data_IF_103797923101
#
_entry.id   IF_103797923101
#
_cell.length_a   1.000
_cell.length_b   1.000
_cell.length_c   1.000
_cell.angle_alpha   90.00
_cell.angle_beta   90.00
_cell.angle_gamma   90.00
#
_symmetry.space_group_name_H-M   'P 1'
#
loop_
_entity.id
_entity.type
_entity.pdbx_description
1 polymer ?
#
# COMPACT_ATOMS: atom_id res chain seq x y z
N UNK A 1 35.88 1.17 -5.48
CA UNK A 1 37.00 2.80 -4.68
C UNK A 1 36.82 3.71 -4.91
N UNK A 2 36.52 4.17 -6.46
CA UNK A 2 36.19 6.05 -6.04
C UNK A 2 34.85 6.26 -6.83
N UNK A 3 34.38 5.74 -5.76
CA UNK A 3 32.52 6.03 -5.68
C UNK A 3 32.16 6.64 -4.27
N UNK A 4 33.05 6.13 -3.28
CA UNK A 4 33.05 6.61 -1.66
C UNK A 4 33.46 7.82 -1.50
N UNK A 5 34.26 8.45 -1.82
CA UNK A 5 34.79 10.02 -1.37
C UNK A 5 33.97 11.03 -1.98
N UNK A 6 32.67 11.14 -2.58
CA UNK A 6 31.82 12.10 -3.39
C UNK A 6 30.82 12.51 -3.23
N UNK A 7 29.64 11.66 -1.63
CA UNK A 7 28.29 12.26 -1.53
C UNK A 7 28.50 12.57 -0.03
N UNK A 8 28.62 12.98 1.01
CA UNK A 8 28.07 12.72 2.16
C UNK A 8 26.83 11.99 2.03
N UNK A 9 26.86 10.73 3.40
CA UNK A 9 25.93 10.11 3.50
C UNK A 9 24.52 10.94 3.52
N UNK A 10 24.15 10.86 2.32
CA UNK A 10 22.78 11.41 1.80
C UNK A 10 21.65 10.32 2.62
N UNK A 11 20.90 11.31 3.43
CA UNK A 11 19.35 10.36 3.85
C UNK A 11 18.54 9.84 2.89
N UNK A 12 18.83 9.28 2.84
CA UNK A 12 17.57 8.25 1.55
C UNK A 12 16.06 8.83 1.64
N UNK A 13 15.85 9.22 0.97
CA UNK A 13 13.91 9.79 0.76
C UNK A 13 13.06 8.54 0.26
N UNK A 14 12.17 8.60 0.37
CA UNK A 14 11.19 7.60 0.06
C UNK A 14 10.08 8.42 -1.12
N UNK A 15 10.18 8.20 -2.66
CA UNK A 15 9.17 8.82 -3.53
C UNK A 15 8.37 7.48 -3.74
N UNK A 16 7.12 7.41 -3.27
CA UNK A 16 6.22 6.42 -3.99
C UNK A 16 5.58 5.84 -5.44
N UNK A 17 5.92 5.17 -5.90
CA UNK A 17 4.78 5.18 -7.11
C UNK A 17 3.56 5.64 -7.19
N UNK A 18 3.79 6.54 -8.49
CA UNK A 18 2.64 6.86 -8.91
C UNK A 18 1.34 6.06 -9.09
N UNK A 19 0.61 5.51 -8.79
CA UNK A 19 -0.60 4.41 -9.36
C UNK A 19 -1.48 5.03 -10.18
N UNK A 20 -1.76 4.77 -11.53
CA UNK A 20 -2.61 4.76 -12.24
C UNK A 20 -3.75 4.35 -11.79
N UNK A 21 -4.66 5.32 -11.58
CA UNK A 21 -6.18 5.02 -11.11
C UNK A 21 -7.26 5.43 -11.89
N UNK A 22 -6.64 6.01 -12.79
CA UNK A 22 -7.93 6.51 -14.11
C UNK A 22 -8.87 5.53 -14.69
N UNK A 23 -7.94 4.14 -14.18
CA UNK A 23 -9.04 2.85 -14.47
C UNK A 23 -9.92 2.37 -13.71
N UNK A 24 -9.96 3.19 -12.66
CA UNK A 24 -11.13 2.93 -11.26
C UNK A 24 -12.25 3.96 -11.37
N UNK A 25 -13.46 3.63 -11.01
CA UNK A 25 -14.69 4.69 -10.73
C UNK A 25 -14.14 5.49 -9.52
N UNK A 26 -14.71 6.39 -9.86
CA UNK A 26 -14.18 7.79 -8.68
C UNK A 26 -15.08 7.06 -7.69
N UNK A 27 -14.59 7.81 -6.26
CA UNK A 27 -15.49 7.23 -4.94
C UNK A 27 -16.54 7.58 -5.14
N UNK A 28 -17.58 6.39 -5.19
CA UNK A 28 -19.49 6.34 -4.67
C UNK A 28 -19.77 6.07 -3.40
N UNK A 29 -20.22 6.97 -2.19
CA UNK A 29 -20.46 6.12 -1.38
C UNK A 29 -21.68 5.13 -1.19
N UNK A 30 -21.36 4.02 -1.68
CA UNK A 30 -22.30 2.65 -1.68
C UNK A 30 -23.12 2.23 -0.02
N UNK A 31 -23.75 1.87 0.26
CA UNK A 31 -23.76 1.07 1.14
C UNK A 31 -23.21 -0.48 1.59
N UNK A 32 -22.74 -0.54 0.27
CA UNK A 32 -22.16 -2.17 0.54
C UNK A 32 -22.68 -3.25 0.56
N UNK A 33 -24.07 -3.10 -0.15
CA UNK A 33 -24.43 -4.32 -0.66
C UNK A 33 -24.46 -5.44 -1.91
N UNK A 34 -24.84 -6.73 -2.24
CA UNK A 34 -24.46 -7.36 -3.23
C UNK A 34 -24.83 -6.59 -4.21
N UNK A 35 -24.52 -7.20 -5.89
CA UNK A 35 -24.95 -6.73 -6.80
C UNK A 35 -25.58 -7.97 -7.62
N UNK A 36 -26.39 -8.43 -6.45
CA UNK A 36 -27.68 -9.23 -6.77
C UNK A 36 -28.92 -8.99 -7.34
N UNK A 37 -29.39 -7.16 -7.22
CA UNK A 37 -30.14 -6.92 -7.68
C UNK A 37 -31.70 -6.68 -6.83
N UNK A 38 -31.41 -7.72 -5.74
CA UNK A 38 -32.84 -7.81 -4.89
C UNK A 38 -32.35 -7.19 -2.88
N UNK A 39 -31.71 -6.76 -2.69
CA UNK A 39 -31.22 -5.99 -1.50
C UNK A 39 -30.60 -6.46 -0.88
N UNK A 40 -30.19 -8.28 -0.90
CA UNK A 40 -28.68 -8.89 -0.90
C UNK A 40 -28.21 -8.26 -0.16
N UNK A 41 -27.35 -9.48 0.55
CA UNK A 41 -26.43 -9.83 1.69
C UNK A 41 -25.34 -9.17 1.99
N UNK A 42 -24.82 -8.44 2.77
CA UNK A 42 -23.43 -7.91 2.58
C UNK A 42 -22.28 -8.98 2.15
N UNK A 43 -21.11 -8.14 1.79
CA UNK A 43 -20.08 -9.06 1.09
C UNK A 43 -18.66 -8.43 1.60
N UNK A 44 -17.43 -8.95 1.68
CA UNK A 44 -16.13 -8.98 2.02
C UNK A 44 -14.98 -9.62 0.52
N UNK A 45 -14.14 -9.22 0.18
CA UNK A 45 -13.89 -9.96 -0.61
C UNK A 45 -12.05 -10.12 -0.31
N UNK A 46 -11.72 -11.12 -0.96
CA UNK A 46 -10.05 -11.29 -1.37
C UNK A 46 -9.79 -11.40 -2.05
N UNK A 47 -8.61 -10.08 -3.03
CA UNK A 47 -8.51 -9.99 -4.43
C UNK A 47 -7.42 -10.80 -4.54
N UNK A 48 -6.71 -11.50 -5.26
CA UNK A 48 -5.57 -12.30 -4.77
C UNK A 48 -5.44 -13.44 -6.48
N UNK A 49 -3.98 -13.17 -6.77
CA UNK A 49 -3.98 -15.09 -7.51
C UNK A 49 -3.95 -15.86 -7.10
N UNK A 50 -4.70 -16.92 -7.53
CA UNK A 50 -4.49 -18.61 -6.63
C UNK A 50 -3.21 -18.96 -6.36
N UNK A 51 -2.54 -18.41 -5.66
CA UNK A 51 -1.26 -18.78 -4.94
C UNK A 51 -1.23 -18.81 -4.06
N UNK A 52 -0.47 -20.23 -3.45
CA UNK A 52 -0.26 -20.26 -1.69
C UNK A 52 0.55 -19.44 -1.14
N UNK A 53 1.74 -18.97 -1.27
CA UNK A 53 2.15 -17.34 -0.93
C UNK A 53 1.45 -16.36 -0.72
N UNK A 54 -0.16 -16.36 -1.18
CA UNK A 54 -1.22 -15.13 -0.69
C UNK A 54 -2.22 -15.76 0.06
N UNK A 55 -1.96 -17.00 1.02
CA UNK A 55 -2.70 -17.18 2.27
C UNK A 55 -3.98 -17.00 2.12
N UNK A 56 -4.50 -17.09 0.68
CA UNK A 56 -6.25 -16.55 0.82
C UNK A 56 -7.09 -17.34 2.10
N UNK A 57 -6.62 -18.64 2.30
CA UNK A 57 -7.23 -19.47 3.33
C UNK A 57 -7.05 -19.11 4.60
N UNK A 58 -6.21 -18.19 4.84
CA UNK A 58 -6.57 -17.05 6.20
C UNK A 58 -7.98 -16.07 5.88
N UNK A 59 -8.95 -16.33 4.85
CA UNK A 59 -9.77 -15.31 5.28
C UNK A 59 -10.60 -16.56 5.30
N UNK A 60 -10.45 -17.72 4.45
CA UNK A 60 -11.61 -18.81 4.78
C UNK A 60 -11.62 -19.42 6.20
N UNK A 61 -10.22 -18.98 7.18
CA UNK A 61 -10.89 -19.76 8.67
C UNK A 61 -11.13 -18.27 9.28
N UNK A 62 -10.96 -17.57 9.17
CA UNK A 62 -11.55 -16.05 9.40
C UNK A 62 -13.22 -16.29 9.27
N UNK A 63 -13.73 -16.52 7.96
CA UNK A 63 -15.07 -16.56 7.90
C UNK A 63 -15.97 -17.62 8.59
N UNK A 64 -14.77 -18.52 8.89
CA UNK A 64 -15.48 -20.11 9.96
C UNK A 64 -15.32 -19.47 11.43
N UNK A 65 -14.40 -18.47 11.79
CA UNK A 65 -14.48 -18.16 13.18
C UNK A 65 -15.62 -17.09 13.27
N UNK A 66 -15.91 -16.66 12.25
CA UNK A 66 -16.94 -15.04 12.60
C UNK A 66 -18.63 -15.95 12.11
N UNK A 67 -18.42 -16.98 11.49
CA UNK A 67 -19.52 -17.60 11.44
C UNK A 67 -20.41 -18.46 13.30
N UNK A 68 -18.82 -18.98 13.53
CA UNK A 68 -19.16 -19.62 15.22
C UNK A 68 -19.48 -18.47 16.03
N UNK A 69 -18.97 -17.43 16.21
CA UNK A 69 -18.71 -16.28 17.38
C UNK A 69 -19.50 -15.14 16.72
N UNK A 70 -20.50 -14.80 15.88
CA UNK A 70 -20.89 -13.91 15.43
C UNK A 70 -22.30 -13.74 16.45
N UNK A 71 -22.51 -12.59 16.52
CA UNK A 71 -23.66 -12.08 17.65
C UNK A 71 -24.89 -11.80 16.64
N UNK A 72 -26.33 -11.68 17.02
CA UNK A 72 -27.55 -11.60 16.22
C UNK A 72 -27.72 -9.88 15.35
N UNK A 73 -26.75 -8.91 16.06
CA UNK A 73 -26.36 -7.88 15.53
C UNK A 73 -25.14 -7.66 14.46
N UNK A 74 -24.29 -8.99 14.40
CA UNK A 74 -23.84 -9.24 12.87
C UNK A 74 -24.50 -9.57 11.99
N UNK A 75 -24.16 -9.40 10.87
CA UNK A 75 -24.81 -10.04 9.39
C UNK A 75 -23.41 -11.08 9.07
N UNK A 76 -23.52 -12.40 9.15
CA UNK A 76 -22.50 -13.10 8.51
C UNK A 76 -22.30 -12.62 6.65
N UNK A 77 -20.97 -12.11 6.08
CA UNK A 77 -20.99 -11.89 5.21
C UNK A 77 -20.65 -12.62 4.08
N UNK A 78 -21.05 -12.86 3.06
CA UNK A 78 -20.32 -13.69 1.82
C UNK A 78 -19.10 -13.02 1.62
N UNK A 79 -18.16 -14.06 2.04
CA UNK A 79 -16.59 -14.05 1.45
C UNK A 79 -16.73 -14.39 -0.34
N UNK A 80 -16.51 -13.46 -1.05
CA UNK A 80 -15.74 -13.06 -2.45
C UNK A 80 -14.57 -13.48 -2.75
N UNK A 81 -14.08 -14.48 -3.08
CA UNK A 81 -12.34 -14.63 -3.58
C UNK A 81 -12.46 -14.48 -4.91
N UNK A 82 -12.16 -13.41 -5.50
CA UNK A 82 -11.46 -13.13 -6.92
C UNK A 82 -10.26 -13.10 -7.31
N UNK A 83 -9.42 -13.22 -8.50
CA UNK A 83 -8.36 -13.15 -8.86
C UNK A 83 -7.67 -13.76 -10.01
N UNK A 84 -6.69 -13.50 -10.60
CA UNK A 84 -6.23 -14.27 -11.76
C UNK A 84 -6.02 -16.06 -11.17
N UNK A 85 -6.50 -16.77 -12.01
CA UNK A 85 -6.74 -17.78 -12.08
C UNK A 85 -5.85 -18.62 -13.18
N UNK A 86 -4.60 -19.49 -13.65
CA UNK A 86 -4.60 -20.11 -14.80
C UNK A 86 -4.44 -21.36 -15.37
N UNK A 87 -4.94 -22.39 -15.88
CA UNK A 87 -5.40 -23.73 -15.69
C UNK A 87 -4.28 -24.27 -16.01
N UNK A 88 -3.70 -24.06 -16.77
CA UNK A 88 -2.19 -24.53 -17.25
C UNK A 88 -1.22 -24.37 -16.13
N UNK A 89 -1.47 -23.76 -15.24
CA UNK A 89 -0.13 -23.36 -13.91
C UNK A 89 -0.71 -24.43 -12.76
N UNK A 90 -0.13 -25.58 -12.99
CA UNK A 90 -0.08 -26.77 -12.01
C UNK A 90 -0.69 -26.28 -10.48
N UNK A 91 -0.05 -24.92 -10.06
CA UNK A 91 -0.17 -24.50 -8.61
C UNK A 91 -1.77 -23.72 -8.35
N UNK A 92 -2.15 -22.92 -9.87
CA UNK A 92 -3.42 -22.67 -9.40
C UNK A 92 -4.27 -23.44 -9.18
N UNK A 93 -4.39 -24.58 -10.16
CA UNK A 93 -5.48 -25.65 -9.94
C UNK A 93 -5.56 -26.34 -8.71
N UNK A 94 -4.56 -27.00 -8.36
CA UNK A 94 -4.45 -27.86 -6.97
C UNK A 94 -4.71 -26.66 -5.62
N UNK A 95 -4.14 -25.29 -5.94
CA UNK A 95 -4.57 -24.49 -4.55
C UNK A 95 -6.30 -24.11 -4.64
N UNK A 96 -6.52 -23.71 -5.45
CA UNK A 96 -7.79 -23.56 -5.75
C UNK A 96 -8.70 -24.80 -4.98
N UNK A 97 -8.01 -26.21 -5.21
CA UNK A 97 -8.62 -27.54 -4.87
C UNK A 97 -8.28 -27.28 -3.25
N UNK A 98 -7.50 -27.29 -3.19
CA UNK A 98 -6.89 -27.05 -1.50
C UNK A 98 -8.13 -25.62 -0.74
N UNK A 99 -8.21 -24.52 -1.11
CA UNK A 99 -9.41 -24.18 -0.58
C UNK A 99 -10.49 -24.21 -0.89
N UNK A 100 -11.21 -25.24 -1.61
CA UNK A 100 -12.39 -25.95 -1.42
C UNK A 100 -12.60 -27.16 -0.57
N UNK A 101 -11.38 -27.62 -0.26
CA UNK A 101 -11.24 -28.52 0.80
C UNK A 101 -11.23 -28.02 2.36
N UNK A 102 -10.65 -26.90 2.16
CA UNK A 102 -11.00 -26.02 3.63
C UNK A 102 -11.84 -25.51 3.48
N UNK A 103 -12.68 -25.34 3.15
CA UNK A 103 -14.69 -24.76 3.17
C UNK A 103 -14.89 -26.07 3.40
N UNK A 104 -14.62 -27.24 2.83
CA UNK A 104 -15.65 -28.46 3.12
C UNK A 104 -15.08 -28.71 4.67
N UNK A 105 -14.02 -28.90 5.13
CA UNK A 105 -13.42 -29.15 5.96
C UNK A 105 -14.37 -28.22 7.41
N UNK A 106 -14.08 -27.06 7.02
CA UNK A 106 -14.94 -25.44 8.02
C UNK A 106 -16.89 -25.68 8.08
N UNK A 107 -17.02 -26.64 7.48
CA UNK A 107 -18.94 -26.86 6.82
C UNK A 107 -18.84 -25.55 6.29
N UNK A 108 -18.33 -24.91 5.52
CA UNK A 108 -18.41 -23.76 4.61
C UNK A 108 -19.32 -23.86 3.53
N UNK A 109 -20.52 -23.36 2.91
CA UNK A 109 -20.90 -23.95 1.51
C UNK A 109 -20.16 -22.76 0.69
N UNK A 110 -20.10 -23.30 -0.77
CA UNK A 110 -19.20 -22.50 -1.19
C UNK A 110 -19.47 -23.17 -3.16
N UNK A 111 -19.41 -21.52 -3.68
CA UNK A 111 -19.68 -22.07 -5.21
C UNK A 111 -18.10 -21.28 -5.95
N UNK A 112 -17.92 -21.93 -7.24
CA UNK A 112 -17.22 -21.70 -8.17
C UNK A 112 -17.58 -21.08 -9.72
N UNK A 113 -16.78 -19.83 -9.77
CA UNK A 113 -17.56 -19.27 -11.20
C UNK A 113 -16.53 -18.77 -12.11
N UNK A 114 -17.05 -19.33 -13.24
CA UNK A 114 -16.19 -18.84 -14.63
C UNK A 114 -16.37 -17.47 -15.02
N UNK A 115 -15.23 -16.47 -15.12
CA UNK A 115 -15.87 -15.21 -15.46
C UNK A 115 -16.09 -15.15 -17.38
N UNK A 116 -14.91 -15.80 -17.60
CA UNK A 116 -15.38 -16.38 -19.09
C UNK A 116 -16.61 -16.94 -19.86
N UNK A 117 -17.34 -17.90 -18.45
CA UNK A 117 -18.58 -18.60 -18.25
C UNK A 117 -19.74 -17.38 -18.78
N UNK A 118 -19.21 -16.54 -17.62
CA UNK A 118 -20.61 -15.47 -16.96
C UNK A 118 -20.89 -15.32 -17.89
N UNK A 119 -19.75 -14.23 -19.40
CA UNK A 119 -19.79 -13.19 -20.05
C UNK A 119 -20.39 -14.06 -21.60
N UNK A 120 -19.46 -15.56 -21.94
CA UNK A 120 -19.28 -16.10 -22.98
C UNK A 120 -20.50 -17.06 -23.21
N UNK A 121 -21.12 -17.85 -22.11
CA UNK A 121 -21.83 -19.07 -22.33
C UNK A 121 -23.86 -18.67 -22.42
N UNK A 122 -24.02 -18.00 -23.20
CA UNK A 122 -25.07 -18.40 -24.20
C UNK A 122 -24.76 -20.08 -25.04
N UNK A 123 -24.75 -20.71 -23.50
CA UNK A 123 -25.32 -22.07 -24.24
C UNK A 123 -25.99 -22.99 -23.19
N UNK A 124 -26.79 -23.81 -23.59
CA UNK A 124 -28.60 -23.67 -23.41
C UNK A 124 -29.15 -24.64 -22.24
N UNK A 125 -27.72 -24.92 -21.05
CA UNK A 125 -28.18 -25.91 -19.92
C UNK A 125 -28.49 -25.24 -18.58
N UNK A 126 -28.56 -24.27 -18.57
CA UNK A 126 -28.57 -24.08 -16.91
C UNK A 126 -29.24 -22.04 -16.92
N UNK A 127 -29.78 -21.76 -17.96
CA UNK A 127 -30.51 -19.91 -17.67
C UNK A 127 -32.12 -20.40 -17.36
N UNK A 128 -32.29 -20.69 -16.17
CA UNK A 128 -33.51 -19.72 -15.94
C UNK A 128 -33.73 -18.57 -16.23
N UNK A 129 -34.67 -17.71 -16.83
CA UNK A 129 -35.03 -16.61 -17.31
C UNK A 129 -34.62 -15.32 -16.25
N UNK A 130 -34.10 -15.81 -14.89
CA UNK A 130 -34.51 -14.47 -13.68
C UNK A 130 -32.74 -14.39 -14.00
N UNK A 131 -32.14 -13.35 -13.92
CA UNK A 131 -30.77 -13.42 -14.18
C UNK A 131 -30.18 -12.94 -12.91
N UNK A 132 -29.90 -13.79 -11.94
CA UNK A 132 -29.33 -13.44 -10.52
C UNK A 132 -28.43 -14.85 -10.20
N UNK A 133 -27.22 -14.63 -9.85
CA UNK A 133 -26.67 -15.81 -9.22
C UNK A 133 -27.42 -16.20 -8.13
N UNK A 134 -28.31 -17.04 -7.83
CA UNK A 134 -28.76 -17.35 -6.57
C UNK A 134 -27.69 -17.54 -5.63
N UNK A 135 -26.95 -16.81 -5.16
CA UNK A 135 -25.81 -17.34 -3.87
C UNK A 135 -26.92 -17.11 -2.10
N UNK A 136 -28.15 -18.02 -2.49
CA UNK A 136 -28.83 -17.71 -1.26
C UNK A 136 -28.05 -19.20 -1.01
N UNK A 137 -27.37 -18.85 0.47
CA UNK A 137 -26.77 -19.90 1.27
C UNK A 137 -25.54 -20.26 0.85
N UNK A 138 -25.25 -19.55 0.03
CA UNK A 138 -23.62 -19.68 -0.12
C UNK A 138 -22.67 -19.00 0.62
N UNK A 139 -21.58 -19.29 1.46
CA UNK A 139 -21.26 -18.71 2.41
C UNK A 139 -19.65 -18.51 1.42
N UNK A 140 -19.14 -19.01 0.55
CA UNK A 140 -17.26 -18.77 -0.71
C UNK A 140 -17.69 -19.05 -1.72
N UNK A 141 -17.94 -17.49 -3.06
CA UNK A 141 -17.50 -17.37 -3.77
C UNK A 141 -16.37 -17.58 -4.39
N UNK A 142 -15.74 -18.10 -5.26
CA UNK A 142 -14.52 -18.49 -5.87
C UNK A 142 -14.44 -18.00 -7.64
N UNK A 143 -14.37 -16.43 -7.62
CA UNK A 143 -14.31 -16.12 -9.29
C UNK A 143 -13.29 -16.20 -9.74
N UNK A 144 -12.89 -16.38 -11.13
CA UNK A 144 -11.95 -17.12 -11.70
C UNK A 144 -11.67 -16.01 -12.60
N UNK A 145 -10.73 -14.95 -13.48
CA UNK A 145 -10.28 -14.01 -13.93
C UNK A 145 -11.16 -13.17 -13.81
N UNK A 146 -11.77 -12.21 -13.26
CA UNK A 146 -12.49 -11.14 -13.47
C UNK A 146 -12.07 -10.21 -13.90
N UNK A 147 -12.73 -9.58 -14.99
CA UNK A 147 -12.36 -8.31 -15.85
C UNK A 147 -12.57 -6.72 -14.84
N UNK A 148 -11.87 -6.34 -15.36
CA UNK A 148 -11.52 -4.71 -14.69
C UNK A 148 -12.71 -4.44 -13.71
N UNK A 149 -13.83 -4.51 -14.73
CA UNK A 149 -14.86 -3.45 -14.68
C UNK A 149 -15.45 -4.51 -13.49
N UNK A 150 -15.52 -5.20 -13.46
CA UNK A 150 -16.41 -6.27 -12.55
C UNK A 150 -15.57 -6.39 -10.84
N UNK A 151 -14.27 -6.27 -10.77
CA UNK A 151 -13.46 -6.12 -10.08
C UNK A 151 -13.06 -4.47 -9.01
N UNK A 152 -13.82 -3.54 -10.28
CA UNK A 152 -14.21 -2.03 -9.98
C UNK A 152 -15.58 -2.46 -8.89
N UNK A 153 -16.42 -2.77 -9.71
CA UNK A 153 -17.58 -3.15 -8.53
C UNK A 153 -17.93 -3.71 -7.71
N UNK A 154 -17.12 -5.02 -7.70
CA UNK A 154 -17.24 -5.80 -6.06
C UNK A 154 -16.33 -4.90 -5.26
N UNK A 155 -15.17 -4.35 -5.12
CA UNK A 155 -14.60 -3.39 -4.40
C UNK A 155 -15.58 -2.12 -4.33
N UNK A 156 -15.69 -1.42 -4.96
CA UNK A 156 -16.46 -0.59 -4.63
C UNK A 156 -17.63 -1.01 -3.59
N UNK A 157 -18.32 -2.12 -3.91
CA UNK A 157 -19.44 -2.29 -2.90
C UNK A 157 -19.23 -3.26 -1.95
N UNK A 158 -18.00 -3.88 -1.65
CA UNK A 158 -17.90 -4.62 -0.31
C UNK A 158 -17.53 -3.70 0.96
N UNK A 159 -17.66 -4.38 1.98
CA UNK A 159 -17.48 -3.72 3.16
C UNK A 159 -16.43 -3.74 3.41
N UNK A 160 -15.50 -4.66 3.19
CA UNK A 160 -13.85 -4.55 3.45
C UNK A 160 -12.96 -5.19 2.44
N UNK A 161 -11.88 -5.16 2.04
CA UNK A 161 -10.80 -5.90 1.50
C UNK A 161 -9.96 -7.13 2.18
N UNK A 162 -9.93 -8.17 2.12
CA UNK A 162 -9.66 -9.09 3.05
C UNK A 162 -8.18 -9.53 1.93
N UNK A 163 -7.28 -8.78 2.67
CA UNK A 163 -5.60 -8.69 2.10
C UNK A 163 -4.67 -10.05 2.93
N UNK A 164 -4.56 -10.92 2.66
CA UNK A 164 -3.70 -11.99 3.52
C UNK A 164 -2.60 -12.23 2.93
N UNK A 165 -1.94 -11.70 1.88
CA UNK A 165 -0.50 -11.82 1.58
C UNK A 165 0.24 -11.72 2.93
N UNK A 166 0.99 -12.32 3.30
CA UNK A 166 2.41 -11.70 3.81
C UNK A 166 3.76 -11.08 2.91
N UNK A 167 4.17 -10.06 3.85
CA UNK A 167 5.57 -9.77 3.03
C UNK A 167 5.43 -8.93 1.80
N UNK A 168 4.02 -8.64 1.47
CA UNK A 168 4.12 -8.18 0.15
C UNK A 168 4.92 -6.94 -0.20
N UNK A 169 5.65 -6.32 -1.56
CA UNK A 169 6.13 -5.29 -1.24
C UNK A 169 5.38 -3.85 -1.12
N UNK A 170 4.64 -3.63 -1.94
CA UNK A 170 3.36 -2.37 -1.98
C UNK A 170 2.13 -2.29 -1.58
N UNK A 171 1.91 -3.30 -1.90
CA UNK A 171 0.39 -3.43 -1.57
C UNK A 171 -0.70 -2.66 -2.87
N UNK A 172 -0.43 -2.90 -3.89
CA UNK A 172 -1.29 -1.88 -4.83
C UNK A 172 -2.68 -2.56 -4.58
N UNK A 173 -3.47 -3.55 -4.38
CA UNK A 173 -4.40 -4.00 -3.54
C UNK A 173 -5.25 -3.73 -3.25
N UNK A 174 -4.60 -3.32 -1.55
CA UNK A 174 -5.17 -2.07 -0.72
C UNK A 174 -5.65 -0.84 -1.22
N UNK A 175 -4.20 -0.36 -2.02
CA UNK A 175 -4.95 1.34 -2.77
C UNK A 175 -6.09 1.28 -3.54
N UNK A 176 -5.78 -0.14 -4.54
CA UNK A 176 -6.89 0.11 -5.29
C UNK A 176 -8.10 0.21 -4.63
N UNK A 177 -8.26 -0.53 -3.52
CA UNK A 177 -9.63 -0.65 -2.70
C UNK A 177 -9.76 0.40 -1.98
N UNK A 178 -8.65 1.05 -0.91
CA UNK A 178 -8.97 2.56 -0.44
C UNK A 178 -9.65 3.81 -1.44
N UNK A 179 -9.00 3.58 -2.80
CA UNK A 179 -8.87 4.61 -4.05
C UNK A 179 -10.38 4.47 -4.19
N UNK A 180 -11.59 3.37 -4.05
CA UNK A 180 -12.71 3.26 -4.53
C UNK A 180 -13.62 3.36 -3.31
N UNK A 181 -12.89 3.59 -2.29
CA UNK A 181 -13.33 4.12 -1.03
C UNK A 181 -13.62 2.60 0.34
N UNK A 182 -13.28 1.40 -0.57
CA UNK A 182 -13.42 0.30 0.52
C UNK A 182 -12.06 0.45 1.32
N UNK A 183 -12.62 0.21 2.97
CA UNK A 183 -11.82 -0.08 4.00
C UNK A 183 -11.43 -2.03 3.74
N UNK A 184 -9.49 -1.87 4.52
CA UNK A 184 -8.89 -2.75 4.02
C UNK A 184 -8.65 -3.59 5.35
N UNK A 185 -8.79 -4.58 5.31
CA UNK A 185 -8.34 -5.54 6.30
C UNK A 185 -6.75 -6.62 5.69
N UNK A 186 -5.81 -5.89 6.45
CA UNK A 186 -4.51 -6.66 6.11
C UNK A 186 -3.64 -7.28 6.85
N UNK A 187 -3.09 -7.99 6.09
CA UNK A 187 -1.45 -8.87 7.17
C UNK A 187 -1.03 -7.33 7.76
N UNK A 188 -0.52 -7.68 9.24
CA UNK A 188 0.60 -6.44 9.49
C UNK A 188 1.65 -6.85 8.87
N UNK A 189 2.09 -6.63 8.22
CA UNK A 189 3.41 -6.61 7.62
C UNK A 189 3.38 -6.33 5.96
N UNK A 190 4.99 -6.00 5.07
CA UNK A 190 5.10 -5.24 4.19
C UNK A 190 4.64 -4.06 3.98
N UNK A 191 4.18 -3.68 2.41
CA UNK A 191 3.70 -2.35 2.23
C UNK A 191 2.26 -2.30 3.08
N UNK A 192 1.26 -2.93 3.24
CA UNK A 192 0.36 -2.93 4.51
C UNK A 192 0.67 -2.12 5.73
N UNK A 193 1.74 -1.91 5.99
CA UNK A 193 2.14 -1.28 7.21
C UNK A 193 2.63 0.30 7.04
N UNK A 194 2.71 0.29 5.44
CA UNK A 194 3.02 1.77 5.21
C UNK A 194 2.11 2.91 4.26
N UNK A 195 1.03 1.86 3.50
CA UNK A 195 -0.56 2.30 3.11
C UNK A 195 -1.21 2.20 3.72
N UNK A 196 -1.47 1.17 4.86
CA UNK A 196 -2.77 1.03 5.72
C UNK A 196 -3.21 2.16 7.18
N UNK A 197 -3.99 3.02 7.04
CA UNK A 197 -3.75 3.56 8.25
C UNK A 197 -5.12 3.08 9.45
N UNK A 198 -4.36 2.53 10.23
CA UNK A 198 -4.94 1.60 10.88
C UNK A 198 -6.10 3.05 12.16
N UNK A 199 -7.54 1.65 11.89
CA UNK A 199 -8.77 2.40 12.29
C UNK A 199 -9.28 3.43 11.80
N UNK A 200 -8.39 4.51 10.70
CA UNK A 200 -8.86 5.16 9.55
C UNK A 200 -9.27 4.88 8.46
N UNK A 201 -8.12 3.96 7.50
CA UNK A 201 -9.03 3.52 6.52
C UNK A 201 -8.69 2.26 6.20
N UNK A 202 -8.62 1.28 7.41
CA UNK A 202 -8.24 0.23 7.14
C UNK A 202 -8.12 -0.29 9.01
N UNK A 203 -7.38 -1.65 8.85
CA UNK A 203 -6.92 -2.51 10.20
C UNK A 203 -5.87 -3.42 9.73
N UNK A 204 -4.75 -3.20 10.41
CA UNK A 204 -3.72 -4.20 10.36
C UNK A 204 -3.55 -5.45 11.75
N UNK A 205 -3.82 -6.90 11.09
CA UNK A 205 -3.55 -7.76 11.47
C UNK A 205 -3.03 -8.78 11.70
N UNK A 206 -1.98 -9.64 12.82
CA UNK A 206 -1.38 -10.53 12.74
C UNK A 206 -1.80 -11.51 11.44
N UNK A 207 -0.98 -12.39 10.94
CA UNK A 207 -1.41 -13.54 9.84
C UNK A 207 -2.14 -14.85 10.48
N UNK A 208 -3.48 -14.33 11.38
CA UNK A 208 -3.62 -15.35 12.68
C UNK A 208 -5.50 -15.10 11.99
N UNK A 209 -6.17 -16.29 11.61
CA UNK A 209 -7.41 -16.14 11.84
C UNK A 209 -8.45 -15.67 12.60
N UNK A 210 -7.81 -15.90 13.96
CA UNK A 210 -8.17 -15.17 15.25
C UNK A 210 -8.34 -13.93 15.31
N UNK A 211 -7.07 -12.86 14.67
CA UNK A 211 -6.95 -12.04 14.57
C UNK A 211 -8.28 -11.51 13.76
N UNK A 212 -7.70 -11.55 12.66
CA UNK A 212 -8.28 -11.20 11.56
C UNK A 212 -10.31 -11.05 11.95
N UNK A 213 -10.27 -12.33 12.72
CA UNK A 213 -12.45 -12.60 12.94
C UNK A 213 -12.22 -11.51 13.89
N UNK A 214 -11.82 -11.10 15.24
CA UNK A 214 -11.71 -10.34 16.40
C UNK A 214 -11.79 -8.71 15.50
N UNK A 215 -11.06 -8.22 14.98
CA UNK A 215 -11.04 -6.98 14.19
C UNK A 215 -11.72 -6.76 13.71
N UNK A 216 -12.11 -7.67 11.89
CA UNK A 216 -13.76 -7.53 11.76
C UNK A 216 -15.08 -8.00 12.24
N UNK A 217 -15.34 -8.45 13.44
CA UNK A 217 -16.07 -8.07 14.41
C UNK A 217 -15.82 -6.64 15.29
N UNK A 218 -14.94 -6.63 15.79
CA UNK A 218 -14.97 -5.31 16.31
C UNK A 218 -15.36 -3.97 15.38
N UNK A 219 -14.82 -4.15 14.19
CA UNK A 219 -14.50 -3.37 13.21
C UNK A 219 -16.13 -2.38 13.16
N UNK A 220 -17.09 -2.73 13.12
CA UNK A 220 -18.56 -2.16 12.73
C UNK A 220 -18.44 -2.36 11.23
N UNK A 221 -17.58 -2.94 10.56
CA UNK A 221 -18.20 -3.03 8.87
C UNK A 221 -19.01 -4.19 8.74
N UNK A 222 -19.73 -5.32 9.37
CA UNK A 222 -20.19 -6.57 8.91
C UNK A 222 -21.56 -6.50 9.86
N UNK A 223 -21.82 -4.85 10.64
CA UNK A 223 -22.90 -5.15 11.73
C UNK A 223 -24.01 -4.57 10.78
N UNK A 224 -25.25 -5.26 11.10
CA UNK A 224 -26.62 -5.12 10.69
C UNK A 224 -27.26 -3.87 9.94
N UNK A 225 -27.26 -2.81 11.25
CA UNK A 225 -27.08 -1.08 11.37
C UNK A 225 -27.13 -0.86 13.00
N UNK A 226 -25.81 0.19 12.67
CA UNK A 226 -25.11 0.43 14.17
C UNK A 226 -26.02 2.21 14.11
N UNK A 227 -26.43 2.76 13.09
CA UNK A 227 -26.78 4.01 13.06
C UNK A 227 -25.59 4.76 12.69
N UNK A 228 -24.18 4.02 12.26
CA UNK A 228 -23.18 4.77 12.19
C UNK A 228 -22.54 3.99 10.84
N UNK A 229 -22.61 4.48 9.75
CA UNK A 229 -21.70 3.89 8.27
C UNK A 229 -20.49 3.93 8.49
N UNK A 230 -20.12 3.25 9.03
CA UNK A 230 -18.44 3.02 9.36
C UNK A 230 -17.45 2.77 8.34
N UNK A 231 -18.26 1.52 6.93
CA UNK A 231 -18.00 1.42 5.59
C UNK A 231 -17.46 3.18 4.74
N UNK A 232 -18.57 4.27 4.74
CA UNK A 232 -18.89 5.37 4.05
C UNK A 232 -17.78 6.21 4.84
N UNK A 233 -17.35 6.34 6.21
CA UNK A 233 -16.77 6.89 7.16
C UNK A 233 -15.19 6.69 6.75
N UNK A 234 -15.13 5.34 6.59
CA UNK A 234 -13.65 5.23 6.74
C UNK A 234 -13.63 4.96 4.96
N UNK A 235 -14.54 5.29 3.99
CA UNK A 235 -14.00 5.33 2.61
C UNK A 235 -14.03 6.58 1.91
N UNK A 236 -14.03 7.38 2.66
CA UNK A 236 -13.94 9.02 2.48
C UNK A 236 -12.54 9.00 2.94
N UNK A 237 -12.37 8.22 4.08
CA UNK A 237 -10.42 8.66 4.58
C UNK A 237 -9.71 8.20 3.75
N UNK A 238 -10.15 7.03 3.32
CA UNK A 238 -9.37 6.31 1.94
C UNK A 238 -9.24 6.86 1.28
N UNK A 239 -10.75 7.13 0.52
CA UNK A 239 -10.18 7.63 -1.04
C UNK A 239 -9.02 8.81 -1.01
N UNK A 240 -9.12 9.70 0.05
CA UNK A 240 -8.66 10.98 0.22
C UNK A 240 -7.21 10.78 0.55
N UNK A 241 -6.99 9.68 1.29
CA UNK A 241 -5.52 9.27 1.39
C UNK A 241 -4.41 8.71 0.65
N UNK A 242 -5.43 7.58 -0.18
CA UNK A 242 -4.81 7.36 -1.25
C UNK A 242 -4.09 8.77 -2.68
N UNK A 243 -5.42 9.33 -2.90
CA UNK A 243 -5.20 10.81 -4.05
C UNK A 243 -3.45 11.92 -3.03
N UNK A 244 -4.80 11.59 -1.90
CA UNK A 244 -3.04 13.01 -1.98
C UNK A 244 -1.73 12.27 -1.53
N UNK A 245 -1.99 10.99 -1.71
CA UNK A 245 -0.30 10.45 -0.80
C UNK A 245 0.36 9.04 -2.39
N UNK A 246 -0.35 8.70 -2.92
CA UNK A 246 -0.22 7.59 -4.15
C UNK A 246 -0.95 8.20 -5.59
N UNK A 247 -1.69 9.34 -5.45
CA UNK A 247 -1.94 9.76 -6.87
C UNK A 247 -0.81 10.16 -7.71
N UNK A 248 -0.87 10.28 -8.82
CA UNK A 248 0.13 10.86 -9.94
C UNK A 248 0.65 11.77 -9.62
N UNK A 249 -0.69 13.56 -9.33
CA UNK A 249 -0.07 14.59 -8.90
C UNK A 249 1.10 14.82 -7.38
N UNK A 250 0.65 13.53 -5.93
CA UNK A 250 1.30 13.27 -5.23
C UNK A 250 2.64 12.90 -5.63
N UNK A 251 3.46 12.04 -6.41
CA UNK A 251 4.03 11.65 -6.95
C UNK A 251 4.77 12.95 -7.64
N UNK A 252 4.26 13.45 -8.50
CA UNK A 252 4.67 14.84 -9.26
C UNK A 252 5.65 15.75 -8.23
N UNK A 253 4.56 15.85 -7.24
CA UNK A 253 5.05 16.97 -6.57
C UNK A 253 6.08 16.74 -5.56
N UNK A 254 6.13 15.40 -5.19
CA UNK A 254 7.22 14.96 -4.57
C UNK A 254 8.78 14.73 -4.77
N UNK A 255 8.58 14.34 -6.24
CA UNK A 255 9.79 14.18 -7.68
C UNK A 255 10.24 15.20 -7.34
N UNK A 256 9.57 16.63 -7.59
CA UNK A 256 9.74 18.26 -7.81
C UNK A 256 10.75 18.40 -6.65
N UNK A 257 10.11 18.36 -5.34
CA UNK A 257 10.81 18.46 -4.15
C UNK A 257 12.11 18.02 -4.01
N UNK A 258 11.79 16.86 -4.17
CA UNK A 258 13.24 15.92 -3.75
C UNK A 258 14.29 16.10 -4.79
N UNK A 259 14.24 16.68 -6.58
CA UNK A 259 15.08 17.16 -7.36
C UNK A 259 15.52 18.63 -6.71
N UNK A 260 14.81 19.31 -6.09
CA UNK A 260 15.08 20.72 -5.51
C UNK A 260 15.79 20.79 -4.91
N UNK A 261 15.76 20.25 -3.64
CA UNK A 261 16.33 20.02 -2.30
C UNK A 261 17.76 19.58 -2.51
N UNK A 262 17.64 18.07 -3.68
CA UNK A 262 19.00 17.61 -3.86
C UNK A 262 20.12 18.56 -4.49
N UNK A 263 19.64 19.78 -5.47
CA UNK A 263 20.25 20.76 -6.07
C UNK A 263 20.64 21.61 -5.12
N UNK A 264 19.37 21.74 -4.04
CA UNK A 264 19.78 22.78 -3.36
C UNK A 264 21.05 22.22 -1.95
N UNK A 265 21.32 21.01 -1.69
CA UNK A 265 22.04 20.71 -0.66
C UNK A 265 23.64 20.53 -1.71
N UNK A 266 23.40 20.37 -2.56
CA UNK A 266 24.99 20.30 -3.26
C UNK A 266 25.15 21.48 -3.31
N UNK A 267 24.68 22.78 -3.80
CA UNK A 267 24.81 23.88 -3.80
C UNK A 267 25.80 24.70 -2.53
N UNK A 268 24.78 24.32 -1.54
CA UNK A 268 25.41 24.36 -0.10
C UNK A 268 26.93 23.77 0.49
N UNK A 269 27.13 22.28 -0.04
CA UNK A 269 28.50 21.84 0.08
C UNK A 269 29.53 22.74 -0.53
N UNK A 270 29.37 22.79 -1.96
CA UNK A 270 29.96 23.50 -2.96
C UNK A 270 30.94 24.77 -1.90
N UNK A 271 29.49 25.55 -1.19
CA UNK A 271 30.29 27.05 -0.94
C UNK A 271 30.85 26.78 0.56
N UNK A 272 30.98 25.83 1.25
CA UNK A 272 31.63 25.49 2.69
C UNK A 272 33.00 25.36 2.02
N UNK A 273 32.96 24.37 1.04
CA UNK A 273 34.10 23.79 0.29
C UNK A 273 35.09 24.86 0.08
N UNK A 274 34.27 26.11 -1.03
CA UNK A 274 35.33 27.51 -1.29
C UNK A 274 35.54 28.55 -0.36
N UNK A 275 34.96 28.47 0.68
CA UNK A 275 35.16 28.89 2.00
C UNK A 275 36.39 28.66 3.03
N UNK A 276 36.36 26.71 2.79
CA UNK A 276 37.65 26.48 3.54
C UNK A 276 38.76 26.16 2.91
N UNK A 277 39.04 26.69 1.49
CA UNK A 277 40.12 26.42 0.55
C UNK A 277 40.46 27.87 0.21
N UNK A 278 39.77 28.76 0.43
CA UNK A 278 39.69 30.37 0.25
C UNK A 278 40.31 30.79 2.13
N UNK A 279 39.92 29.88 3.19
CA UNK A 279 40.40 29.97 4.21
C UNK A 279 41.90 29.80 4.48
N UNK A 280 42.09 28.42 3.54
CA UNK A 280 43.42 27.78 4.17
C UNK A 280 44.32 28.96 2.97
N UNK A 281 44.00 29.16 2.08
CA UNK A 281 44.64 30.46 0.77
C UNK A 281 45.15 31.55 1.96
N UNK A 282 44.36 31.65 2.07
CA UNK A 282 44.50 33.34 3.18
C UNK A 282 45.34 32.83 3.99
N UNK A 283 45.51 31.94 5.02
CA UNK A 283 46.12 31.48 5.55
C UNK A 283 47.41 30.84 5.65
N UNK A 284 47.66 30.48 4.47
CA UNK A 284 48.85 30.03 3.72
C UNK A 284 49.73 31.67 3.79
N UNK A 285 48.76 32.48 3.29
CA UNK A 285 49.47 33.49 2.69
C UNK A 285 50.34 34.88 3.78
N UNK A 286 49.24 34.48 4.85
CA UNK A 286 49.57 35.17 5.92
C UNK A 286 50.87 34.74 6.27
N UNK A 287 50.88 33.06 6.65
CA UNK A 287 52.48 32.39 7.05
C UNK A 287 53.25 33.26 6.01
N UNK A 288 53.01 33.19 5.07
CA UNK A 288 54.22 33.55 4.08
C UNK A 288 54.87 34.72 4.24
N UNK A 289 53.64 35.92 4.62
CA UNK A 289 53.83 37.43 4.51
C UNK A 289 54.81 37.73 6.37
N UNK A 290 54.29 36.74 7.03
CA UNK A 290 55.00 36.95 8.54
C UNK A 290 56.29 36.18 8.67
N UNK A 291 56.80 35.14 7.83
CA UNK A 291 58.26 34.84 7.23
C UNK A 291 58.84 35.53 6.73
N UNK A 292 58.36 36.16 5.53
CA UNK A 292 58.93 37.23 4.69
C UNK A 292 59.66 38.70 6.05
N UNK A 293 58.58 38.78 6.75
CA UNK A 293 58.86 39.63 7.77
C UNK A 293 59.64 39.62 8.75
N UNK A 294 59.50 38.37 8.96
CA UNK A 294 60.61 37.55 10.47
C UNK A 294 62.07 37.77 9.29
N UNK A 295 62.52 37.14 8.22
CA UNK A 295 63.21 37.38 7.32
C UNK A 295 63.95 38.46 7.10
N UNK A 296 63.02 39.91 6.95
CA UNK A 296 63.72 40.97 6.71
C UNK A 296 64.22 41.56 7.81
N UNK A 297 63.64 41.05 8.99
CA UNK A 297 63.85 41.62 10.39
C UNK A 297 65.44 40.97 10.86
N UNK A 298 65.78 39.98 10.58
CA UNK A 298 66.64 38.97 10.48
C UNK A 298 67.91 39.36 9.89
N UNK A 299 67.65 39.70 8.76
CA UNK A 299 68.76 40.40 7.25
C UNK A 299 69.01 41.92 7.32
N UNK A 300 68.21 42.64 8.12
CA UNK A 300 68.50 44.16 8.18
C UNK A 300 70.27 44.64 9.02
N UNK A 301 70.33 44.97 8.07
CA UNK A 301 72.27 45.26 8.51
C UNK A 301 72.01 46.06 9.82
N UNK A 302 72.75 46.38 11.20
CA UNK A 302 73.13 47.02 12.20
C UNK A 302 73.86 48.38 11.17
N UNK A 303 73.18 48.99 10.87
CA UNK A 303 73.98 50.37 10.54
C UNK A 303 73.04 51.49 11.08
N UNK A 304 73.80 51.86 12.71
CA UNK A 304 73.72 53.37 12.69
C UNK A 304 73.60 53.61 13.96
N UNK A 305 74.28 53.47 14.89
CA UNK A 305 74.39 54.60 16.13
C UNK A 305 75.92 54.72 16.32
N UNK A 306 76.32 56.30 15.82
CA UNK A 306 77.09 56.89 16.69
C UNK A 306 79.19 57.18 16.14
N UNK A 307 79.05 57.65 15.14
CA UNK A 307 80.38 58.84 15.10
C UNK A 307 79.81 60.14 15.32
N UNK A 308 79.84 60.63 16.28
CA UNK A 308 79.98 61.93 17.10
C UNK A 308 80.94 62.26 18.10
N UNK A 309 82.08 62.26 17.87
CA UNK A 309 82.81 63.27 18.49
C UNK A 309 84.10 63.33 17.91
N UNK A 310 84.64 64.63 18.27
CA UNK A 310 85.81 65.18 17.50
C UNK A 310 86.20 65.59 15.93
#
# INVERSE_FOLDING_TARGET
PLLDDFVPAATPKVLYPAIDLSAWPAYRPSEGRAATGDGSRSFVISLNRYERKKNIGLAIQMLSLIHEKKTDDVELPLLVIAGGYDPRVLENTEHLEELTQLCQKRNLRFAKVDSEASIAMRDEALVSEDQSLDVSGVDVVFLRNVSDALRAELLANARCTVYTPDKEHFGIVPLESMYVGCPVLAVSSGGPLETVLQGRTGFLAEPDPEAFAEVLLGSGLIHRKTGVDTKRSMGKVSHAHVVERFGSDAFDQALDALCVDTVQQRRRFTSLEWQMELLCLVMALVSLVMAAIGAWHTLRPASDEKTADE
#
